data_IF_066531634554
#
_entry.id   IF_066531634554
#
_cell.length_a   1.000
_cell.length_b   1.000
_cell.length_c   1.000
_cell.angle_alpha   90.00
_cell.angle_beta   90.00
_cell.angle_gamma   90.00
#
_symmetry.space_group_name_H-M   'P 1'
#
loop_
_entity.id
_entity.type
_entity.pdbx_description
1 polymer ?
#
# COMPACT_ATOMS: atom_id res chain seq x y z
N UNK A 1 -6.01 4.02 -2.30
CA UNK A 1 -5.35 4.47 -1.35
C UNK A 1 -5.37 6.09 -1.01
N UNK A 2 -5.22 6.84 -2.31
CA UNK A 2 -6.13 8.61 -1.83
C UNK A 2 -7.04 8.82 -1.04
N UNK A 3 -8.07 8.00 -1.41
CA UNK A 3 -9.49 8.21 -0.52
C UNK A 3 -9.25 7.94 1.48
N UNK A 4 -8.82 6.54 1.52
CA UNK A 4 -8.06 6.12 3.10
C UNK A 4 -7.20 7.06 3.33
N UNK A 5 -6.01 7.37 2.59
CA UNK A 5 -5.24 9.20 3.15
C UNK A 5 -6.26 10.38 3.39
N UNK A 6 -7.19 10.78 2.83
CA UNK A 6 -8.15 11.68 3.06
C UNK A 6 -8.98 11.38 4.38
N UNK A 7 -9.65 10.10 4.30
CA UNK A 7 -10.20 10.04 5.67
C UNK A 7 -9.17 9.94 6.72
N UNK A 8 -8.42 9.49 6.81
CA UNK A 8 -7.36 9.89 7.32
C UNK A 8 -7.69 11.05 8.06
N UNK A 9 -7.04 11.89 6.90
CA UNK A 9 -6.43 13.20 7.21
C UNK A 9 -7.59 13.91 8.33
N UNK A 10 -9.19 13.84 7.63
CA UNK A 10 -10.14 13.82 8.18
C UNK A 10 -10.38 13.93 9.44
N UNK A 11 -9.83 12.33 9.88
CA UNK A 11 -10.02 12.07 11.64
C UNK A 11 -9.25 12.97 12.15
N UNK A 12 -7.60 13.17 11.93
CA UNK A 12 -6.66 13.90 12.35
C UNK A 12 -7.24 15.52 12.75
N UNK A 13 -7.69 15.86 11.41
CA UNK A 13 -7.63 17.86 11.29
C UNK A 13 -8.69 18.16 12.92
N UNK A 14 -9.47 17.50 12.81
CA UNK A 14 -9.94 18.47 14.22
C UNK A 14 -9.46 18.67 15.55
N UNK A 15 -8.65 17.51 16.05
CA UNK A 15 -7.28 17.70 16.47
C UNK A 15 -6.12 18.85 16.15
N UNK A 16 -5.66 18.57 15.15
CA UNK A 16 -4.77 19.14 14.91
C UNK A 16 -5.18 20.60 14.54
N UNK A 17 -5.99 21.94 14.52
CA UNK A 17 -7.14 22.54 14.22
C UNK A 17 -7.26 23.69 15.62
N UNK A 18 -7.19 22.62 16.78
CA UNK A 18 -7.26 23.02 18.11
C UNK A 18 -5.76 23.27 18.49
N UNK A 19 -4.93 22.53 18.25
CA UNK A 19 -3.39 22.48 18.50
C UNK A 19 -2.89 23.65 17.65
N UNK A 20 -3.35 24.53 16.90
CA UNK A 20 -2.22 25.08 15.81
C UNK A 20 -2.01 26.91 16.60
N UNK A 21 -2.48 26.29 17.80
CA UNK A 21 -2.40 28.08 18.79
C UNK A 21 -1.19 27.30 19.80
N UNK A 22 -0.80 26.31 19.94
CA UNK A 22 -0.07 25.85 20.65
C UNK A 22 1.22 24.65 19.75
N UNK A 23 2.36 25.04 19.44
CA UNK A 23 3.33 24.84 18.55
C UNK A 23 3.57 23.08 19.20
N UNK A 24 4.17 23.66 20.55
CA UNK A 24 5.00 22.35 21.10
C UNK A 24 4.26 21.24 21.21
N UNK A 25 3.03 21.27 21.58
CA UNK A 25 1.64 20.13 21.78
C UNK A 25 1.38 19.66 20.18
N UNK A 26 1.41 20.67 19.20
CA UNK A 26 1.06 20.24 17.57
C UNK A 26 2.05 19.28 17.39
N UNK A 27 3.11 19.39 17.55
CA UNK A 27 4.47 18.54 17.35
C UNK A 27 4.42 17.09 17.96
N UNK A 28 4.74 17.33 19.23
CA UNK A 28 4.43 15.89 20.09
C UNK A 28 3.20 15.12 19.31
N UNK A 29 2.10 15.93 19.15
CA UNK A 29 0.79 15.08 18.48
C UNK A 29 1.19 14.24 17.07
N UNK A 30 2.03 15.40 15.83
CA UNK A 30 2.08 15.41 14.80
C UNK A 30 3.21 13.83 14.71
N UNK A 31 4.04 13.87 15.74
CA UNK A 31 5.40 13.28 16.72
C UNK A 31 4.69 11.54 16.58
N UNK A 32 3.90 11.39 17.55
CA UNK A 32 2.82 10.32 18.14
C UNK A 32 2.00 9.59 17.22
N UNK A 33 1.11 10.46 16.19
CA UNK A 33 0.27 9.93 15.77
C UNK A 33 1.05 9.56 14.27
N UNK A 34 1.62 9.84 14.06
CA UNK A 34 3.00 9.77 12.72
C UNK A 34 3.42 8.08 13.01
N UNK A 35 4.03 8.15 14.18
CA UNK A 35 4.53 6.96 14.56
C UNK A 35 3.38 5.53 14.71
N UNK A 36 2.63 5.90 15.32
CA UNK A 36 1.41 4.95 15.85
C UNK A 36 0.65 4.57 14.38
N UNK A 37 0.66 5.53 13.30
CA UNK A 37 -0.68 5.50 12.07
C UNK A 37 0.52 4.73 10.42
N UNK A 38 2.09 4.80 10.91
CA UNK A 38 2.74 4.54 9.90
C UNK A 38 2.59 6.02 8.57
N UNK A 39 1.96 7.23 8.72
CA UNK A 39 2.31 8.10 7.77
C UNK A 39 2.49 9.36 8.27
N UNK A 40 3.42 10.16 7.27
CA UNK A 40 3.96 11.02 7.42
C UNK A 40 2.85 11.95 7.77
N UNK A 41 2.90 13.04 8.65
CA UNK A 41 2.27 14.43 9.18
C UNK A 41 3.03 15.33 8.77
N UNK A 42 2.16 16.49 8.56
CA UNK A 42 3.17 17.86 8.31
C UNK A 42 1.62 18.54 8.00
N UNK A 43 2.00 19.82 9.15
CA UNK A 43 1.11 21.14 9.34
C UNK A 43 2.13 22.36 8.38
N UNK A 44 1.18 22.96 7.71
CA UNK A 44 1.61 24.25 6.81
C UNK A 44 1.13 25.13 7.04
N UNK A 45 1.60 26.16 7.49
CA UNK A 45 0.91 27.60 7.60
C UNK A 45 1.04 27.99 6.14
N UNK A 46 -0.23 29.14 6.11
CA UNK A 46 -0.45 30.03 4.66
C UNK A 46 0.87 30.38 4.05
N UNK A 47 1.94 31.27 4.65
CA UNK A 47 3.24 31.45 4.42
C UNK A 47 4.26 30.27 3.72
N UNK A 48 3.49 28.97 3.39
CA UNK A 48 4.38 28.06 3.42
C UNK A 48 5.33 27.08 4.40
N UNK A 49 5.32 27.76 5.15
CA UNK A 49 6.53 26.90 6.36
C UNK A 49 6.04 26.23 6.69
N UNK A 50 6.66 24.84 7.24
CA UNK A 50 6.42 23.72 8.28
C UNK A 50 6.15 24.13 9.49
N UNK A 51 4.68 24.26 10.36
CA UNK A 51 4.63 24.60 11.66
C UNK A 51 4.85 22.95 12.34
N UNK A 52 4.79 21.85 12.34
CA UNK A 52 5.03 20.39 12.40
C UNK A 52 5.17 19.50 11.20
N UNK A 53 6.17 18.44 11.56
CA UNK A 53 6.24 17.19 10.72
C UNK A 53 6.81 16.28 11.63
N UNK A 54 6.15 14.86 11.16
CA UNK A 54 6.99 14.05 12.44
C UNK A 54 7.96 13.12 12.09
N UNK A 55 8.44 13.24 10.91
CA UNK A 55 9.69 12.79 10.48
C UNK A 55 10.67 13.42 10.71
N UNK A 56 10.99 14.97 10.29
CA UNK A 56 12.19 15.90 10.47
C UNK A 56 11.60 17.35 10.85
N UNK A 57 12.49 18.15 11.32
CA UNK A 57 12.68 19.24 12.21
C UNK A 57 12.02 20.25 11.30
N UNK A 58 11.13 21.29 11.99
CA UNK A 58 10.24 21.96 11.13
C UNK A 58 11.24 23.16 10.54
N UNK A 59 12.48 23.78 11.28
CA UNK A 59 13.35 24.54 10.70
C UNK A 59 14.22 23.97 9.52
N UNK A 60 14.36 22.59 9.36
CA UNK A 60 15.57 22.39 8.59
C UNK A 60 14.77 22.23 6.94
N UNK A 61 13.09 22.50 7.08
CA UNK A 61 12.51 22.15 6.03
C UNK A 61 12.70 23.46 5.23
N UNK A 62 12.33 22.71 4.09
CA UNK A 62 12.47 24.28 2.50
C UNK A 62 10.83 24.32 2.86
N UNK A 63 10.70 25.38 2.09
CA UNK A 63 9.19 26.57 1.97
C UNK A 63 8.21 24.91 0.67
N UNK A 64 7.12 24.72 1.04
CA UNK A 64 6.07 23.58 0.51
C UNK A 64 4.92 24.53 0.00
N UNK A 65 4.97 25.97 -0.19
CA UNK A 65 3.64 27.12 -0.55
C UNK A 65 3.31 26.24 -2.09
N UNK A 66 4.43 25.98 -3.00
CA UNK A 66 4.72 25.86 -4.23
C UNK A 66 4.35 24.14 -4.99
N UNK A 67 4.14 23.50 -3.77
CA UNK A 67 3.61 21.99 -3.59
C UNK A 67 2.59 21.36 -4.35
N UNK A 68 2.19 20.88 -5.39
CA UNK A 68 1.00 21.03 -6.19
C UNK A 68 -0.25 20.59 -5.12
N UNK A 69 0.00 19.38 -4.42
CA UNK A 69 -1.15 19.24 -3.45
C UNK A 69 -1.66 20.42 -1.80
N UNK A 70 -0.69 21.28 -1.92
CA UNK A 70 -0.47 22.08 -1.02
C UNK A 70 -1.01 23.26 -1.54
N UNK A 71 -0.65 23.96 -2.79
CA UNK A 71 -1.39 24.64 -3.83
C UNK A 71 -2.52 24.38 -3.96
N UNK A 72 -3.32 23.60 -3.73
CA UNK A 72 -4.93 22.94 -4.40
C UNK A 72 -5.44 23.18 -2.99
N UNK A 73 -4.62 22.62 -1.62
CA UNK A 73 -5.73 22.72 -0.22
C UNK A 73 -5.88 24.02 -0.05
N UNK A 74 -4.42 25.37 -0.45
CA UNK A 74 -5.22 26.58 0.00
C UNK A 74 -6.03 27.36 -1.15
N UNK A 75 -6.08 26.66 -2.28
CA UNK A 75 -7.31 27.13 -2.86
C UNK A 75 -8.53 26.50 -2.73
N UNK A 76 -8.63 25.70 -1.24
CA UNK A 76 -9.62 25.46 -0.15
C UNK A 76 -10.06 23.84 -0.80
N UNK A 77 -9.33 23.10 -1.30
CA UNK A 77 -9.84 21.71 -2.15
C UNK A 77 -8.87 20.93 -1.60
N UNK A 78 -9.29 19.34 -1.57
CA UNK A 78 -8.12 18.39 -1.65
C UNK A 78 -7.30 18.28 -2.41
N UNK A 79 -6.14 18.37 -2.39
CA UNK A 79 -4.92 18.14 -2.93
C UNK A 79 -4.26 16.77 -2.99
N UNK A 80 -4.10 16.51 -4.48
CA UNK A 80 -3.19 15.11 -3.95
C UNK A 80 -1.96 15.42 -5.05
N UNK A 81 -0.69 14.25 -5.03
CA UNK A 81 -0.04 14.42 -5.35
C UNK A 81 0.88 13.00 -5.48
N UNK A 82 1.96 12.63 -6.12
CA UNK A 82 2.98 11.49 -6.61
C UNK A 82 3.81 12.04 -6.86
N UNK A 83 5.06 12.16 -5.84
CA UNK A 83 6.73 12.38 -6.18
C UNK A 83 7.27 12.03 -5.35
N UNK A 84 8.39 11.90 -5.68
CA UNK A 84 9.77 11.33 -4.88
C UNK A 84 10.02 12.27 -4.04
N UNK A 85 9.99 12.05 -2.60
CA UNK A 85 10.54 12.56 -1.55
C UNK A 85 11.89 12.22 -1.22
N UNK A 86 12.83 13.77 -1.53
CA UNK A 86 14.02 13.84 -1.67
C UNK A 86 14.74 13.09 -0.07
N UNK A 87 13.76 13.87 0.98
CA UNK A 87 13.97 13.37 2.88
C UNK A 87 14.43 12.18 2.91
N UNK A 88 12.95 11.41 1.75
CA UNK A 88 13.36 9.76 2.59
C UNK A 88 13.56 8.97 1.49
N UNK A 89 13.95 9.58 0.34
CA UNK A 89 14.49 8.79 -0.79
C UNK A 89 14.14 7.27 -1.41
N UNK A 90 12.07 8.12 -1.29
CA UNK A 90 11.15 7.23 -1.89
C UNK A 90 10.14 7.86 -2.79
N UNK A 91 9.70 7.25 -3.33
CA UNK A 91 8.00 7.83 -3.70
C UNK A 91 7.29 7.72 -2.95
N UNK A 92 6.59 8.61 -2.68
CA UNK A 92 5.57 9.20 -2.08
C UNK A 92 4.08 9.61 -2.16
N UNK A 93 3.49 9.12 -2.06
CA UNK A 93 1.86 9.47 -2.21
C UNK A 93 1.38 10.52 -1.13
N UNK A 94 0.86 12.15 -1.50
CA UNK A 94 1.01 12.89 -0.41
C UNK A 94 -0.84 12.88 -0.83
N UNK A 95 -1.49 13.68 0.18
CA UNK A 95 -2.81 13.95 -0.04
C UNK A 95 -2.92 15.44 1.31
N UNK A 96 -3.09 16.61 0.80
CA UNK A 96 -2.90 17.59 1.26
C UNK A 96 -4.59 18.37 1.48
N UNK A 97 -5.33 18.39 3.04
CA UNK A 97 -6.48 19.15 3.75
C UNK A 97 -6.74 20.25 3.61
N UNK A 98 -7.62 21.32 3.35
CA UNK A 98 -7.26 22.52 4.16
C UNK A 98 -7.83 22.59 5.93
N UNK A 99 -7.29 23.04 6.47
CA UNK A 99 -7.71 23.58 7.85
C UNK A 99 -8.48 24.73 7.55
N UNK A 100 -9.91 25.22 8.10
CA UNK A 100 -10.37 26.33 7.86
C UNK A 100 -11.09 26.88 9.05
N UNK A 101 -10.29 28.09 9.26
CA UNK A 101 -11.13 29.06 10.60
C UNK A 101 -12.44 29.64 9.96
N UNK A 102 -13.16 29.46 10.65
CA UNK A 102 -14.74 30.20 10.53
C UNK A 102 -14.95 31.65 10.96
N UNK A 103 -14.63 32.73 9.98
CA UNK A 103 -14.86 34.00 10.32
C UNK A 103 -15.91 34.61 10.78
N UNK A 104 -16.05 35.11 12.04
CA UNK A 104 -17.73 36.08 12.28
C UNK A 104 -17.85 36.70 11.00
N UNK A 105 -18.70 36.12 10.44
CA UNK A 105 -19.62 37.48 9.53
C UNK A 105 -18.61 37.50 8.20
N UNK A 106 -17.56 36.51 8.08
CA UNK A 106 -17.49 35.90 6.76
C UNK A 106 -16.84 34.79 6.07
N UNK A 107 -16.09 34.58 4.82
CA UNK A 107 -15.95 32.96 3.96
C UNK A 107 -15.13 32.82 5.10
N UNK A 108 -15.09 31.62 5.13
CA UNK A 108 -13.99 30.85 5.96
C UNK A 108 -12.87 30.96 5.24
N UNK A 109 -11.89 30.57 6.04
CA UNK A 109 -10.35 31.65 5.57
C UNK A 109 -9.57 30.22 5.40
N UNK A 110 -8.38 29.39 4.99
CA UNK A 110 -7.91 28.70 4.77
C UNK A 110 -6.58 29.02 5.73
N UNK A 111 -6.52 28.22 7.44
CA UNK A 111 -5.52 28.85 8.14
C UNK A 111 -4.35 28.24 7.74
N UNK A 112 -4.56 26.38 7.47
CA UNK A 112 -3.36 26.19 7.50
C UNK A 112 -3.72 25.07 6.73
N UNK A 113 -2.45 24.10 6.06
CA UNK A 113 -2.64 22.75 5.65
C UNK A 113 -2.16 21.45 6.17
N UNK A 114 -3.00 20.56 6.51
CA UNK A 114 -3.09 19.23 6.75
C UNK A 114 -2.15 18.31 5.89
N UNK A 115 -1.15 18.19 5.71
CA UNK A 115 -0.65 16.89 4.70
C UNK A 115 -0.37 15.40 5.19
N UNK A 116 -0.85 14.44 4.97
CA UNK A 116 -0.77 13.23 5.18
C UNK A 116 0.36 12.54 3.76
N UNK A 117 1.00 12.19 4.04
CA UNK A 117 1.95 10.87 3.09
C UNK A 117 2.68 9.65 3.28
N UNK A 118 2.23 8.98 2.67
CA UNK A 118 2.77 7.12 2.97
C UNK A 118 3.78 7.02 1.67
N UNK A 119 4.82 5.89 1.53
CA UNK A 119 5.24 5.35 0.99
C UNK A 119 4.63 4.80 -0.21
N UNK A 120 4.62 4.84 -1.70
CA UNK A 120 3.87 4.04 -2.48
C UNK A 120 4.59 2.32 -2.24
N UNK A 121 5.94 2.40 -1.91
CA UNK A 121 6.65 1.00 -1.90
C UNK A 121 5.86 0.08 -0.75
N UNK A 122 4.98 0.46 0.21
CA UNK A 122 4.73 0.20 1.66
C UNK A 122 3.44 -0.91 0.46
N UNK A 123 3.32 -0.42 -0.55
CA UNK A 123 1.85 -0.88 -0.86
C UNK A 123 2.20 -2.17 -1.96
N UNK A 124 3.56 -1.76 -2.56
CA UNK A 124 4.42 -3.38 -3.66
C UNK A 124 4.74 -4.14 -2.55
N UNK A 125 5.22 -3.90 -0.75
CA UNK A 125 5.57 -4.84 -0.39
C UNK A 125 4.38 -5.93 0.25
N UNK A 126 3.34 -4.94 0.30
CA UNK A 126 1.95 -5.71 0.95
C UNK A 126 1.52 -7.06 -0.14
N UNK A 127 1.43 -6.42 -1.65
CA UNK A 127 1.00 -7.06 -2.82
C UNK A 127 2.44 -8.10 -2.83
N UNK A 128 3.73 -8.11 -3.01
CA UNK A 128 4.37 -9.14 -3.46
C UNK A 128 4.33 -9.90 -2.30
N UNK A 129 4.03 -10.03 -0.78
CA UNK A 129 3.44 -11.12 -0.28
C UNK A 129 2.73 -11.85 -0.72
N UNK A 130 1.29 -11.20 -1.15
CA UNK A 130 0.25 -12.00 -1.46
C UNK A 130 0.49 -12.98 -2.75
N UNK A 131 1.69 -12.19 -4.03
CA UNK A 131 1.70 -13.20 -5.12
C UNK A 131 2.83 -14.02 -4.98
N UNK A 132 3.69 -14.11 -4.17
CA UNK A 132 4.73 -15.10 -3.43
C UNK A 132 3.89 -16.42 -2.48
N UNK A 133 2.78 -16.15 -2.10
CA UNK A 133 1.73 -17.14 -1.53
C UNK A 133 1.26 -17.71 -2.36
N UNK A 134 0.42 -17.06 -3.90
CA UNK A 134 -0.20 -17.80 -4.95
C UNK A 134 0.52 -18.32 -5.60
N UNK A 135 1.89 -17.65 -6.35
CA UNK A 135 2.82 -18.88 -7.04
C UNK A 135 3.06 -19.72 -5.56
N UNK A 136 3.66 -20.01 -4.99
CA UNK A 136 3.69 -20.98 -3.94
C UNK A 136 2.81 -21.73 -4.00
N UNK A 137 1.75 -21.97 -3.97
CA UNK A 137 0.22 -22.45 -3.72
C UNK A 137 0.03 -22.96 -5.12
N UNK A 138 0.32 -22.28 -6.25
CA UNK A 138 0.17 -22.98 -7.53
C UNK A 138 1.45 -23.74 -8.04
N UNK A 139 2.56 -23.63 -7.68
CA UNK A 139 3.07 -24.81 -8.13
C UNK A 139 2.90 -26.20 -7.39
N UNK A 140 2.76 -26.30 -5.73
CA UNK A 140 2.68 -27.27 -5.29
C UNK A 140 1.20 -28.16 -5.91
N UNK A 141 -0.17 -27.63 -6.22
CA UNK A 141 -1.61 -27.69 -7.04
C UNK A 141 -0.97 -28.30 -8.64
N UNK A 142 -0.22 -27.61 -9.20
CA UNK A 142 0.99 -28.35 -10.33
C UNK A 142 1.54 -29.73 -10.32
N UNK A 143 2.65 -29.98 -9.71
CA UNK A 143 3.02 -31.09 -8.50
C UNK A 143 2.53 -32.21 -8.11
N UNK A 144 1.57 -31.68 -7.06
CA UNK A 144 0.28 -32.93 -6.80
C UNK A 144 -0.53 -33.42 -8.21
N UNK A 145 -1.02 -32.54 -9.32
CA UNK A 145 -1.30 -32.82 -10.09
C UNK A 145 -0.87 -34.03 -11.07
N UNK A 146 0.49 -33.33 -11.56
CA UNK A 146 1.62 -34.12 -12.30
C UNK A 146 2.09 -35.77 -11.58
N UNK A 147 1.99 -36.05 -10.02
CA UNK A 147 2.48 -36.76 -9.63
C UNK A 147 0.88 -37.75 -9.76
N UNK A 148 -0.20 -37.50 -9.20
CA UNK A 148 -1.43 -38.01 -9.38
C UNK A 148 -1.49 -38.65 -10.62
N UNK A 149 -1.37 -37.96 -11.90
CA UNK A 149 -0.93 -38.36 -13.58
C UNK A 149 -0.20 -39.73 -13.61
N UNK A 150 1.18 -39.32 -13.52
CA UNK A 150 1.92 -40.09 -13.09
C UNK A 150 1.64 -41.46 -12.11
N UNK A 151 1.03 -41.38 -11.22
CA UNK A 151 0.57 -42.78 -10.24
C UNK A 151 -0.64 -43.45 -10.95
N UNK A 152 -1.98 -42.51 -11.46
CA UNK A 152 -2.55 -43.34 -12.14
C UNK A 152 -2.07 -43.85 -13.54
N UNK A 153 -0.87 -43.45 -14.37
CA UNK A 153 -0.63 -44.30 -15.38
C UNK A 153 0.29 -44.98 -15.13
N UNK A 154 0.74 -45.08 -14.11
CA UNK A 154 1.53 -46.32 -13.94
C UNK A 154 1.06 -47.70 -13.02
N UNK A 155 -0.73 -47.09 -12.69
CA UNK A 155 -1.56 -47.86 -11.96
C UNK A 155 -2.31 -48.91 -13.14
N UNK A 156 -2.65 -47.80 -14.21
CA UNK A 156 -3.67 -48.16 -15.29
C UNK A 156 -2.79 -48.69 -16.65
N UNK A 157 -1.97 -48.12 -16.93
CA UNK A 157 -1.37 -48.58 -18.40
C UNK A 157 -0.49 -49.38 -18.21
N UNK A 158 0.25 -50.10 -17.50
CA UNK A 158 1.20 -50.82 -17.08
C UNK A 158 0.24 -52.55 -17.20
N UNK A 159 -0.63 -52.48 -16.54
CA UNK A 159 -1.44 -53.73 -16.29
C UNK A 159 -1.91 -54.00 -17.65
N UNK A 160 -2.51 -53.01 -18.33
CA UNK A 160 -3.30 -53.10 -19.66
C UNK A 160 -2.34 -53.35 -21.27
N UNK A 161 -1.13 -52.84 -20.96
CA UNK A 161 0.26 -53.40 -21.97
C UNK A 161 0.44 -54.74 -21.74
N UNK A 162 0.68 -55.84 -20.41
CA UNK A 162 0.70 -56.69 -20.10
C UNK A 162 -0.25 -57.55 -20.47
N UNK A 163 -1.93 -57.20 -20.40
CA UNK A 163 -3.04 -57.79 -21.01
C UNK A 163 -3.21 -58.26 -22.11
N UNK A 164 -2.36 -57.06 -23.33
CA UNK A 164 -2.45 -57.08 -24.84
C UNK A 164 -1.18 -57.89 -24.81
N UNK A 165 0.00 -57.88 -24.39
CA UNK A 165 1.17 -59.19 -24.93
C UNK A 165 0.49 -60.34 -24.55
N UNK A 166 -0.01 -60.01 -23.73
CA UNK A 166 -0.53 -61.82 -23.30
C UNK A 166 -1.38 -62.37 -24.18
N UNK A 167 -2.35 -61.73 -25.00
CA UNK A 167 -3.46 -61.84 -25.61
C UNK A 167 -2.56 -62.03 -27.11
N UNK A 168 -1.71 -61.22 -27.12
CA UNK A 168 -0.93 -61.30 -28.77
C UNK A 168 -0.10 -63.14 -28.49
N UNK A 169 0.32 -63.04 -27.24
CA UNK A 169 1.14 -64.45 -27.30
C UNK A 169 -0.02 -66.34 -27.35
N UNK A 170 -0.99 -65.62 -26.97
CA UNK A 170 -2.33 -66.70 -27.08
C UNK A 170 -2.57 -66.81 -28.15
N UNK A 171 -2.98 -65.53 -28.89
CA UNK A 171 -3.20 -65.41 -30.66
C UNK A 171 -2.26 -66.33 -31.63
N UNK A 172 -0.89 -66.60 -30.84
CA UNK A 172 0.06 -67.09 -31.79
C UNK A 172 -0.01 -68.46 -31.23
N UNK A 173 -0.34 -69.20 -30.39
CA UNK A 173 -0.30 -70.64 -30.17
C UNK A 173 0.93 -70.77 -28.71
N UNK A 174 1.19 -69.97 -28.31
CA UNK A 174 2.23 -70.29 -27.26
C UNK A 174 2.17 -70.11 -26.16
N UNK A 175 1.33 -71.17 -25.79
CA UNK A 175 0.97 -72.07 -24.01
C UNK A 175 2.22 -71.96 -23.60
N UNK A 176 3.65 -71.95 -23.64
CA UNK A 176 4.48 -72.30 -22.78
C UNK A 176 5.30 -71.63 -21.58
N UNK A 177 4.79 -70.70 -20.82
CA UNK A 177 4.48 -69.87 -19.97
C UNK A 177 3.18 -70.19 -18.87
N UNK A 178 3.56 -71.12 -17.54
CA UNK A 178 2.79 -70.90 -16.74
C UNK A 178 2.63 -69.77 -15.72
#
# INVERSE_FOLDING_TARGET
VGTDLTARAALVRARVERLLADPPELRAFCLQVGRESLTRITVISPDGKVLADSSETPESMENHLQRPEIATAFAGDTGQSLRFSKTLNEFMLYTAIPIRRANPGGAATVEAVLRLAVPVTAIDRALAGIQVRIGIGSIVVVVAAGLLVLLLSRRISRPLEAMQHNAEDFARGDFSRK
#
